data_IF_800878662304
#
_entry.id   IF_800878662304
#
_cell.length_a   1.000
_cell.length_b   1.000
_cell.length_c   1.000
_cell.angle_alpha   90.00
_cell.angle_beta   90.00
_cell.angle_gamma   90.00
#
_symmetry.space_group_name_H-M   'P 1'
#
loop_
_entity.id
_entity.type
_entity.pdbx_description
1 polymer ?
#
# COMPACT_ATOMS: atom_id res chain seq x y z
N UNK A 1 -24.92 33.88 -36.77
CA UNK A 1 -23.51 34.37 -36.25
C UNK A 1 -23.25 33.79 -35.49
N UNK A 2 -22.05 33.05 -34.91
CA UNK A 2 -21.05 33.28 -33.63
C UNK A 2 -19.83 34.08 -33.71
N UNK A 3 -19.77 35.03 -32.19
CA UNK A 3 -18.63 34.53 -31.06
C UNK A 3 -18.87 34.47 -29.69
N UNK A 4 -17.78 34.10 -28.92
CA UNK A 4 -16.76 33.40 -29.22
C UNK A 4 -16.60 32.23 -27.97
N UNK A 5 -15.51 32.44 -27.27
CA UNK A 5 -14.93 31.65 -26.06
C UNK A 5 -14.21 32.37 -25.36
N UNK A 6 -14.37 32.48 -24.12
CA UNK A 6 -13.71 32.37 -22.82
C UNK A 6 -14.59 32.18 -21.36
N UNK A 7 -14.36 31.71 -20.51
CA UNK A 7 -12.94 31.31 -19.51
C UNK A 7 -12.36 32.48 -18.83
N UNK A 8 -12.21 32.89 -17.43
CA UNK A 8 -11.35 32.29 -16.73
C UNK A 8 -11.73 31.79 -15.14
N UNK A 9 -11.23 31.41 -14.29
CA UNK A 9 -11.60 31.18 -12.94
C UNK A 9 -11.39 32.51 -12.08
N UNK A 10 -12.08 32.12 -10.58
CA UNK A 10 -11.93 32.40 -9.48
C UNK A 10 -12.54 31.21 -8.57
N UNK A 11 -11.61 30.29 -8.14
CA UNK A 11 -11.14 30.27 -6.61
C UNK A 11 -11.88 30.41 -5.65
N UNK A 12 -12.83 29.64 -5.19
CA UNK A 12 -12.63 29.68 -3.52
C UNK A 12 -12.76 28.58 -2.93
N UNK A 13 -11.66 28.80 -2.07
CA UNK A 13 -10.60 27.63 -1.12
C UNK A 13 -10.69 28.41 -0.02
N UNK A 14 -11.67 27.60 0.88
CA UNK A 14 -11.24 27.18 2.50
C UNK A 14 -13.11 26.49 2.81
N UNK A 15 -12.99 25.84 4.05
CA UNK A 15 -12.08 24.61 4.73
C UNK A 15 -12.86 24.22 5.57
N UNK A 16 -12.16 23.16 6.32
CA UNK A 16 -12.86 22.35 7.18
C UNK A 16 -14.03 21.86 7.09
N UNK A 17 -14.25 20.47 7.41
CA UNK A 17 -15.33 19.53 7.50
C UNK A 17 -14.58 18.49 8.16
N UNK A 18 -14.35 18.54 8.98
CA UNK A 18 -13.74 17.95 10.50
C UNK A 18 -14.80 16.24 10.52
N UNK A 19 -15.28 15.30 9.50
CA UNK A 19 -15.66 14.32 9.75
C UNK A 19 -14.96 13.32 10.07
N UNK A 20 -14.63 13.28 10.86
CA UNK A 20 -13.61 11.55 11.40
C UNK A 20 -14.89 11.11 11.85
N UNK A 21 -15.16 9.99 11.40
CA UNK A 21 -16.25 8.77 11.45
C UNK A 21 -16.55 8.18 10.06
N UNK A 22 -15.85 7.92 9.42
CA UNK A 22 -16.15 7.34 7.88
C UNK A 22 -15.99 5.57 8.16
N UNK A 23 -16.58 5.16 9.47
CA UNK A 23 -16.79 4.16 9.56
C UNK A 23 -16.92 2.89 8.86
N UNK A 24 -16.11 2.57 7.53
CA UNK A 24 -16.82 1.72 6.58
C UNK A 24 -16.51 1.62 5.32
N UNK A 25 -15.38 3.07 5.20
CA UNK A 25 -14.72 3.45 3.83
C UNK A 25 -14.26 1.94 3.13
N UNK A 26 -14.90 0.92 2.90
CA UNK A 26 -14.82 -0.13 1.73
C UNK A 26 -13.78 0.12 0.87
N UNK A 27 -12.72 -0.19 0.64
CA UNK A 27 -11.84 -0.06 -0.36
C UNK A 27 -12.56 -1.32 -1.10
N UNK A 28 -12.66 -0.72 -3.03
CA UNK A 28 -13.18 -1.38 -3.80
C UNK A 28 -12.20 -2.70 -4.24
N UNK A 29 -11.48 -2.72 -3.99
CA UNK A 29 -10.00 -3.37 -4.02
C UNK A 29 -8.82 -3.59 -2.89
N UNK A 30 -9.32 -4.68 -2.31
CA UNK A 30 -8.53 -4.75 -0.95
C UNK A 30 -6.56 -4.66 -0.78
N UNK A 31 -6.89 -5.72 -2.21
CA UNK A 31 -5.50 -6.69 -2.19
C UNK A 31 -4.48 -5.35 -3.25
N UNK A 32 -5.49 -4.24 -4.14
CA UNK A 32 -4.55 -3.23 -4.57
C UNK A 32 -4.06 -1.89 -3.90
N UNK A 33 -4.68 -2.15 -2.41
CA UNK A 33 -4.31 -0.81 -1.72
C UNK A 33 -3.01 -0.22 -1.48
N UNK A 34 -1.78 -1.51 -1.28
CA UNK A 34 -0.34 -0.71 -1.29
C UNK A 34 -0.21 -0.43 -2.38
N UNK A 35 -0.57 -0.10 -4.00
CA UNK A 35 -0.64 0.57 -4.86
C UNK A 35 -1.13 1.82 -4.89
N UNK A 36 -2.54 1.82 -4.78
CA UNK A 36 -3.12 3.32 -4.60
C UNK A 36 -3.68 4.23 -3.47
N UNK A 37 -3.20 3.41 -2.13
CA UNK A 37 -3.60 4.20 -1.30
C UNK A 37 -1.96 4.56 -0.54
N UNK A 38 -1.83 5.97 -0.19
CA UNK A 38 -1.23 6.57 0.51
C UNK A 38 -0.99 6.40 2.10
N UNK A 39 0.16 6.10 2.21
CA UNK A 39 0.26 5.73 4.03
C UNK A 39 -0.56 6.34 5.06
N UNK A 40 -0.72 6.99 4.86
CA UNK A 40 -1.60 8.72 6.20
C UNK A 40 -3.37 7.77 5.69
N UNK A 41 -3.55 7.04 4.88
CA UNK A 41 -4.54 6.77 4.66
C UNK A 41 -4.79 5.16 4.65
N UNK A 42 -4.08 4.62 5.28
CA UNK A 42 -4.36 3.03 5.54
C UNK A 42 -4.95 2.93 7.03
N UNK A 43 -5.56 3.26 7.71
CA UNK A 43 -5.94 3.24 8.97
C UNK A 43 -6.12 1.84 9.50
N UNK A 44 -6.50 1.32 10.24
CA UNK A 44 -7.00 0.10 11.13
C UNK A 44 -8.44 -1.02 10.25
N UNK A 45 -8.66 0.47 9.96
CA UNK A 45 -10.47 -0.50 8.83
C UNK A 45 -9.86 -1.25 7.68
N UNK A 46 -9.22 -0.23 7.31
CA UNK A 46 -8.17 -0.23 5.62
C UNK A 46 -7.53 -1.77 5.78
N UNK A 47 -6.66 -2.13 6.92
CA UNK A 47 -6.02 -3.42 7.55
C UNK A 47 -6.53 -4.23 7.82
N UNK A 48 -7.61 -4.49 8.55
CA UNK A 48 -8.85 -5.81 8.94
C UNK A 48 -9.41 -5.70 6.99
N UNK A 49 -9.63 -4.64 6.51
CA UNK A 49 -9.96 -5.32 5.54
C UNK A 49 -9.79 -5.70 4.39
N UNK A 50 -8.33 -5.76 4.21
CA UNK A 50 -6.85 -6.58 4.00
C UNK A 50 -6.77 -7.73 4.56
N UNK A 51 -6.47 -7.99 5.33
CA UNK A 51 -6.69 -9.20 6.36
C UNK A 51 -7.50 -10.18 6.41
N UNK A 52 -9.36 -9.60 6.00
CA UNK A 52 -9.99 -10.43 5.55
C UNK A 52 -9.95 -11.13 4.13
N UNK A 53 -9.44 -9.93 3.18
CA UNK A 53 -9.37 -10.49 1.57
C UNK A 53 -8.00 -11.76 1.78
N UNK A 54 -7.20 -11.27 2.05
CA UNK A 54 -5.74 -11.74 2.20
C UNK A 54 -6.58 -13.65 2.67
N UNK A 55 -7.01 -13.95 3.47
CA UNK A 55 -7.82 -15.35 4.53
C UNK A 55 -8.90 -15.44 3.59
N UNK A 56 -9.65 -15.06 2.89
CA UNK A 56 -10.90 -15.46 2.49
C UNK A 56 -10.25 -16.11 0.98
N UNK A 57 -9.50 -15.37 0.03
CA UNK A 57 -9.67 -15.58 -1.64
C UNK A 57 -8.41 -16.41 -1.78
N UNK A 58 -7.53 -16.79 -0.65
CA UNK A 58 -5.93 -17.15 -1.61
C UNK A 58 -4.98 -18.08 -0.97
N UNK A 59 -5.06 -18.85 -1.50
CA UNK A 59 -4.23 -20.05 -1.57
C UNK A 59 -2.59 -19.76 -2.01
N UNK A 60 -1.74 -19.07 -2.06
CA UNK A 60 -0.70 -18.79 -2.97
C UNK A 60 0.26 -20.54 -2.79
N UNK A 61 0.70 -21.14 -3.74
CA UNK A 61 1.74 -22.70 -3.86
C UNK A 61 3.27 -21.49 -3.46
N UNK A 62 3.44 -20.79 -2.40
CA UNK A 62 4.87 -20.89 -1.23
C UNK A 62 4.74 -21.91 -0.13
N UNK A 63 5.80 -22.55 0.19
CA UNK A 63 5.86 -23.20 2.01
C UNK A 63 6.12 -22.15 2.91
N UNK A 64 6.13 -21.33 2.63
CA UNK A 64 5.52 -19.77 3.67
C UNK A 64 4.39 -19.30 3.83
N UNK A 65 4.09 -19.48 2.93
CA UNK A 65 1.98 -19.14 2.63
C UNK A 65 1.48 -19.52 4.17
N UNK A 66 1.52 -20.67 4.85
CA UNK A 66 1.07 -21.26 6.30
C UNK A 66 1.49 -19.87 6.96
N UNK A 67 3.01 -19.86 7.10
CA UNK A 67 3.37 -19.15 7.96
C UNK A 67 3.31 -17.13 7.52
N UNK A 68 2.66 -16.94 6.43
CA UNK A 68 1.87 -15.29 6.30
C UNK A 68 0.49 -15.24 6.93
N UNK A 69 -0.56 -16.69 6.96
CA UNK A 69 -1.34 -17.04 7.15
C UNK A 69 -1.47 -16.79 8.62
N UNK A 70 -0.88 -16.91 9.44
CA UNK A 70 -0.40 -16.68 10.91
C UNK A 70 -0.07 -15.48 11.38
N UNK A 71 0.29 -14.64 10.37
CA UNK A 71 1.01 -13.24 10.43
C UNK A 71 2.41 -12.99 10.99
N UNK A 72 3.50 -13.90 10.27
CA UNK A 72 4.86 -13.94 10.26
C UNK A 72 5.21 -12.94 9.23
N UNK A 73 5.59 -12.05 9.74
CA UNK A 73 6.25 -10.54 8.96
C UNK A 73 7.66 -11.23 7.91
N UNK A 74 8.21 -12.30 8.59
CA UNK A 74 9.04 -12.83 8.02
C UNK A 74 9.03 -13.83 6.62
N UNK A 75 8.23 -14.33 7.08
CA UNK A 75 7.35 -15.08 5.58
C UNK A 75 6.53 -14.09 4.42
N UNK A 76 6.08 -13.48 5.16
CA UNK A 76 5.36 -12.41 4.29
C UNK A 76 6.42 -11.56 3.21
N UNK A 77 7.81 -11.26 3.96
CA UNK A 77 8.38 -10.51 3.65
C UNK A 77 9.33 -11.54 2.49
N UNK A 78 9.53 -12.67 3.17
CA UNK A 78 9.92 -13.85 2.39
C UNK A 78 9.52 -14.22 0.66
N UNK A 79 8.04 -14.29 0.54
CA UNK A 79 6.94 -14.47 -0.34
C UNK A 79 7.07 -13.37 -1.50
N UNK A 80 6.68 -11.91 -0.94
CA UNK A 80 7.10 -10.80 -1.78
C UNK A 80 7.97 -10.80 -2.08
N UNK A 81 9.64 -11.23 -1.80
CA UNK A 81 10.67 -10.59 -2.68
C UNK A 81 10.84 -11.59 -3.50
N UNK A 82 10.31 -13.19 -3.60
CA UNK A 82 10.53 -14.29 -4.24
C UNK A 82 9.41 -13.80 -5.67
N UNK A 83 8.04 -13.19 -4.96
CA UNK A 83 7.11 -12.60 -6.34
C UNK A 83 7.66 -11.72 -6.70
N UNK A 84 8.19 -10.31 -6.35
CA UNK A 84 8.76 -9.28 -7.04
C UNK A 84 9.92 -9.67 -7.76
N UNK A 85 10.82 -10.37 -7.80
CA UNK A 85 12.05 -11.40 -8.44
C UNK A 85 11.50 -11.65 -9.75
N UNK A 86 10.54 -12.18 -10.01
CA UNK A 86 9.25 -12.70 -11.40
C UNK A 86 9.48 -11.39 -12.11
N UNK A 87 9.39 -11.46 -13.80
CA UNK A 87 8.94 -10.78 -14.68
C UNK A 87 7.16 -10.58 -14.67
N UNK A 88 6.87 -9.57 -14.96
CA UNK A 88 5.34 -9.36 -15.33
C UNK A 88 4.68 -8.45 -14.31
N UNK A 89 5.10 -8.01 -14.06
CA UNK A 89 4.23 -6.84 -12.60
C UNK A 89 3.31 -5.92 -13.50
N UNK A 90 2.29 -5.64 -12.95
CA UNK A 90 1.66 -5.98 -11.93
C UNK A 90 0.83 -7.67 -12.06
N UNK A 91 0.57 -8.46 -11.06
CA UNK A 91 -0.17 -9.37 -11.41
C UNK A 91 -1.24 -10.10 -9.77
N UNK A 92 -1.96 -10.88 -9.77
CA UNK A 92 -2.96 -11.02 -8.72
C UNK A 92 -1.94 -11.26 -7.84
N UNK A 93 -1.13 -12.37 -7.71
CA UNK A 93 -0.14 -12.76 -6.86
C UNK A 93 1.08 -12.10 -6.63
N UNK A 94 1.16 -10.80 -6.71
CA UNK A 94 1.74 -9.94 -6.27
C UNK A 94 1.13 -8.63 -5.35
N UNK A 95 -0.07 -8.54 -6.04
CA UNK A 95 -0.94 -7.38 -5.30
C UNK A 95 -1.19 -8.38 -3.84
N UNK A 96 -1.85 -9.84 -3.69
CA UNK A 96 -1.74 -10.36 -2.27
C UNK A 96 -0.24 -10.64 -1.71
N UNK A 97 0.60 -10.66 -2.17
CA UNK A 97 1.94 -11.13 -1.69
C UNK A 97 2.36 -9.19 -1.01
N UNK A 98 2.05 -8.37 -2.23
CA UNK A 98 2.41 -6.60 -1.37
C UNK A 98 1.43 -6.58 -0.44
N UNK A 99 0.40 -7.12 -0.49
CA UNK A 99 -0.94 -6.37 0.74
C UNK A 99 -0.24 -7.70 1.64
N UNK A 100 0.22 -8.51 1.89
CA UNK A 100 0.22 -9.01 3.06
C UNK A 100 2.05 -8.58 3.93
N UNK A 101 2.78 -7.47 3.10
CA UNK A 101 3.83 -6.84 3.70
C UNK A 101 3.19 -5.54 4.28
N UNK A 102 1.98 -4.85 3.59
CA UNK A 102 1.15 -3.86 3.95
C UNK A 102 0.59 -3.78 5.41
N UNK A 103 0.09 -4.85 5.57
CA UNK A 103 -0.19 -5.05 6.86
C UNK A 103 1.04 -5.16 7.72
N UNK A 104 2.32 -5.57 7.61
CA UNK A 104 2.90 -5.38 8.71
C UNK A 104 3.88 -4.57 8.40
N UNK A 105 3.89 -3.52 6.77
CA UNK A 105 4.84 -2.11 7.31
C UNK A 105 3.53 -1.24 8.11
N UNK A 106 2.12 -1.07 8.56
CA UNK A 106 1.49 -0.11 8.94
C UNK A 106 1.89 -0.73 10.82
N UNK A 107 2.22 -2.15 10.97
CA UNK A 107 2.26 -2.14 12.14
C UNK A 107 3.21 -1.91 12.79
N UNK A 108 4.59 -1.15 11.63
CA UNK A 108 5.67 -0.87 11.97
C UNK A 108 6.71 -1.79 11.75
N UNK A 109 6.54 -3.02 11.15
CA UNK A 109 7.85 -3.74 10.51
C UNK A 109 8.61 -2.73 9.39
N UNK A 110 10.12 -3.21 9.92
CA UNK A 110 10.85 -1.97 8.75
C UNK A 110 10.88 -2.67 7.83
N UNK A 111 11.76 -4.47 7.77
CA UNK A 111 12.13 -5.18 6.99
C UNK A 111 10.39 -5.23 5.65
N UNK A 112 9.67 -4.78 5.94
CA UNK A 112 8.20 -4.99 5.11
C UNK A 112 7.90 -3.21 4.71
N UNK A 113 8.25 -2.40 5.31
CA UNK A 113 8.14 -0.95 4.71
C UNK A 113 9.44 -0.90 3.35
N UNK A 114 10.35 -1.31 3.75
CA UNK A 114 11.44 -1.50 3.21
C UNK A 114 11.12 -2.54 1.41
N UNK A 115 10.57 -3.67 1.92
CA UNK A 115 9.75 -4.16 0.49
C UNK A 115 8.37 -4.01 -0.33
N UNK A 116 8.01 -2.79 0.49
CA UNK A 116 6.70 -2.09 0.15
C UNK A 116 7.58 -0.58 -0.83
N UNK A 117 8.48 -0.02 -0.16
CA UNK A 117 8.82 0.88 -1.13
C UNK A 117 9.57 0.11 -2.38
N UNK A 118 10.57 -0.80 -2.41
CA UNK A 118 10.86 -1.84 -3.40
C UNK A 118 9.91 -2.21 -4.35
N UNK A 119 9.09 -2.51 -3.59
CA UNK A 119 7.56 -2.90 -4.66
C UNK A 119 7.61 -2.12 -5.31
N UNK A 120 7.01 -0.90 -5.09
CA UNK A 120 6.10 0.42 -5.38
C UNK A 120 6.88 1.06 -6.70
N UNK A 121 8.97 1.06 -6.31
CA UNK A 121 10.01 1.59 -7.15
C UNK A 121 9.89 0.50 -8.75
N UNK A 122 9.95 -0.60 -8.43
CA UNK A 122 9.64 -1.84 -9.53
C UNK A 122 8.47 -1.74 -10.24
N UNK A 123 7.13 -1.62 -9.50
CA UNK A 123 6.15 -1.05 -10.21
C UNK A 123 6.47 0.12 -10.82
N UNK A 124 6.91 1.18 -10.41
CA UNK A 124 7.04 2.38 -11.06
C UNK A 124 7.93 2.31 -12.49
N UNK A 125 8.19 1.40 -12.42
CA UNK A 125 9.10 1.52 -14.19
C UNK A 125 8.32 1.07 -15.45
N UNK A 126 8.52 2.35 -16.78
CA UNK A 126 7.79 2.11 -17.54
C UNK A 126 6.07 2.44 -17.30
N UNK A 127 6.07 2.98 -16.27
CA UNK A 127 4.41 4.10 -15.86
C UNK A 127 4.14 5.09 -16.10
N UNK A 128 3.31 5.35 -16.68
CA UNK A 128 2.76 7.03 -16.49
C UNK A 128 2.61 7.49 -15.31
N UNK A 129 2.35 6.97 -14.38
CA UNK A 129 2.00 7.36 -12.77
C UNK A 129 3.68 7.07 -11.78
N UNK A 130 4.20 7.10 -12.64
CA UNK A 130 6.23 6.65 -12.00
C UNK A 130 6.38 7.46 -11.11
N UNK A 131 5.81 8.84 -10.91
CA UNK A 131 6.60 9.88 -10.09
C UNK A 131 5.69 9.39 -8.40
N UNK A 132 4.06 9.53 -8.55
CA UNK A 132 3.52 9.08 -7.38
C UNK A 132 3.94 7.74 -6.63
N UNK A 133 3.99 6.60 -7.57
CA UNK A 133 4.75 5.39 -7.13
C UNK A 133 5.77 5.71 -6.44
N UNK A 134 6.94 6.42 -7.07
CA UNK A 134 8.29 6.68 -6.38
C UNK A 134 8.36 7.73 -5.07
N UNK A 135 7.08 9.15 -4.36
CA UNK A 135 6.99 9.35 -3.93
C UNK A 135 5.99 8.61 -2.73
N UNK A 136 5.17 7.87 -2.77
CA UNK A 136 4.76 6.64 -1.84
C UNK A 136 5.81 5.66 -1.45
N UNK A 137 6.88 5.06 -2.18
CA UNK A 137 7.71 4.08 -2.15
C UNK A 137 8.66 4.95 -1.31
N UNK A 138 8.85 6.40 -1.08
CA UNK A 138 9.94 7.17 -0.45
C UNK A 138 9.17 7.57 1.30
N UNK A 139 8.11 7.77 1.07
CA UNK A 139 7.51 7.66 2.28
C UNK A 139 7.34 6.21 3.11
N UNK A 140 7.30 4.93 2.70
CA UNK A 140 7.57 3.66 3.09
C UNK A 140 9.00 3.87 4.06
N UNK A 141 9.85 4.13 2.85
CA UNK A 141 11.34 3.68 2.90
C UNK A 141 11.56 5.14 4.05
N UNK A 142 11.41 6.34 4.50
CA UNK A 142 11.30 7.25 5.32
C UNK A 142 10.84 6.68 7.14
N UNK A 143 9.53 6.09 6.66
CA UNK A 143 8.85 5.53 7.71
C UNK A 143 10.01 4.71 8.60
N UNK A 144 10.37 3.39 7.74
CA UNK A 144 11.38 2.58 7.93
C UNK A 144 12.74 2.97 9.00
N UNK A 145 12.72 4.09 8.54
CA UNK A 145 14.52 4.36 9.07
C UNK A 145 13.88 5.28 10.55
N UNK A 146 12.40 5.58 10.76
CA UNK A 146 12.07 5.83 12.21
C UNK A 146 11.61 4.55 13.13
N UNK A 147 12.13 3.95 13.04
CA UNK A 147 12.46 2.43 13.78
C UNK A 147 11.53 3.03 15.40
N UNK A 148 11.19 2.08 16.05
CA UNK A 148 10.31 2.42 17.07
C UNK A 148 11.13 2.92 18.28
N UNK A 149 10.69 3.80 19.11
CA UNK A 149 11.53 4.32 20.10
C UNK A 149 12.26 3.36 21.24
N UNK A 150 13.49 3.40 21.37
CA UNK A 150 13.67 2.59 22.53
C UNK A 150 13.26 2.46 23.53
N UNK A 151 12.65 1.24 23.59
CA UNK A 151 12.06 0.67 25.39
C UNK A 151 13.06 0.54 26.17
N UNK A 152 14.37 1.55 26.59
CA UNK A 152 15.32 1.71 27.25
C UNK A 152 14.50 2.51 28.79
N UNK A 153 14.02 1.77 30.04
CA UNK A 153 13.89 2.49 31.26
C UNK A 153 13.60 1.17 32.19
#
# INVERSE_FOLDING_TARGET
>A
MRPHRANDAACDRRRNGHKHCDAGATVDRPLEAWRTLDRERIGPDVVATIRRALFDSVAIHDGRWPGVRRGDAASAVGVAVRVLRRPGLPSPVCDIAMSAVLVHAVTGDPAAALVLAHGLQRLARGRRDAARLNGRARLWAAGASRGPPDSRA
#
